data_IF_317371771022
#
_entry.id   IF_317371771022
#
_cell.length_a   1.000
_cell.length_b   1.000
_cell.length_c   1.000
_cell.angle_alpha   90.00
_cell.angle_beta   90.00
_cell.angle_gamma   90.00
#
_symmetry.space_group_name_H-M   'P 1'
#
loop_
_entity.id
_entity.type
_entity.pdbx_description
1 polymer ?
#
# COMPACT_ATOMS: atom_id res chain seq x y z
N UNK A 1 -0.48 1.61 -8.77
CA UNK A 1 0.49 2.45 -8.18
C UNK A 1 0.73 3.19 -10.08
N UNK A 2 1.07 4.46 -9.78
CA UNK A 2 1.65 5.18 -10.71
C UNK A 2 3.69 3.94 -10.85
N UNK A 3 3.71 3.56 -11.98
CA UNK A 3 5.09 2.85 -12.40
C UNK A 3 6.16 3.96 -12.35
N UNK A 4 6.02 5.37 -12.61
CA UNK A 4 6.60 6.80 -13.16
C UNK A 4 6.14 7.65 -11.72
N UNK A 5 6.15 7.51 -10.88
CA UNK A 5 5.88 8.06 -9.91
C UNK A 5 6.98 8.21 -8.79
N UNK A 6 7.14 9.19 -7.82
CA UNK A 6 8.08 9.39 -7.23
C UNK A 6 7.95 8.39 -5.90
N UNK A 7 6.87 7.72 -5.71
CA UNK A 7 6.59 6.38 -4.80
C UNK A 7 7.08 5.64 -5.32
N UNK A 8 6.98 5.12 -6.42
CA UNK A 8 7.76 3.62 -7.45
C UNK A 8 9.00 3.51 -7.60
N UNK A 9 9.43 5.09 -7.61
CA UNK A 9 11.01 5.17 -7.57
C UNK A 9 12.13 4.91 -6.68
N UNK A 10 11.20 5.32 -5.24
CA UNK A 10 11.40 5.39 -4.27
C UNK A 10 11.49 3.91 -3.17
N UNK A 11 10.45 3.12 -3.67
CA UNK A 11 10.76 1.69 -3.49
C UNK A 11 11.61 1.06 -4.14
N UNK A 12 11.80 1.73 -5.44
CA UNK A 12 13.35 0.71 -6.03
C UNK A 12 14.34 1.11 -4.97
N UNK A 13 14.96 2.38 -5.21
CA UNK A 13 15.43 2.57 -4.07
C UNK A 13 16.01 2.20 -3.07
N UNK A 14 14.84 2.05 -2.24
CA UNK A 14 14.77 1.63 -0.34
C UNK A 14 14.88 -0.30 -0.58
N UNK A 15 14.46 -0.65 -1.52
CA UNK A 15 14.68 -2.06 -2.21
C UNK A 15 15.20 -2.20 -3.24
N UNK A 16 16.84 -2.39 -3.43
CA UNK A 16 17.47 -2.09 -4.55
C UNK A 16 17.70 -4.10 -5.03
N UNK A 17 17.17 -4.88 -3.51
CA UNK A 17 17.36 -6.55 -3.53
C UNK A 17 15.79 -6.88 -4.52
N UNK A 18 14.57 -6.18 -4.34
CA UNK A 18 13.55 -6.19 -4.95
C UNK A 18 13.58 -5.70 -6.76
N UNK A 19 13.61 -7.17 -7.71
CA UNK A 19 13.08 -7.19 -9.19
C UNK A 19 12.25 -5.66 -9.09
N UNK A 20 12.20 -5.04 -10.33
CA UNK A 20 11.18 -4.40 -10.95
C UNK A 20 9.59 -5.08 -11.08
N UNK A 21 9.77 -6.13 -10.98
CA UNK A 21 8.31 -6.35 -11.58
C UNK A 21 7.53 -7.13 -10.12
N UNK A 22 8.08 -7.30 -9.11
CA UNK A 22 8.20 -7.32 -7.65
C UNK A 22 7.88 -5.91 -7.47
N UNK A 23 8.18 -5.08 -7.62
CA UNK A 23 7.64 -3.84 -7.37
C UNK A 23 6.18 -3.70 -8.19
N UNK A 24 6.60 -3.74 -8.99
CA UNK A 24 4.94 -3.22 -10.43
C UNK A 24 4.19 -3.94 -9.86
N UNK A 25 4.36 -5.23 -9.34
CA UNK A 25 3.00 -6.32 -8.64
C UNK A 25 2.75 -6.12 -7.58
N UNK A 26 3.04 -5.10 -7.24
CA UNK A 26 2.87 -4.94 -5.71
C UNK A 26 3.31 -6.10 -4.41
N UNK A 27 3.98 -6.87 -4.85
CA UNK A 27 4.47 -7.80 -4.22
C UNK A 27 5.64 -7.79 -3.11
N UNK A 28 5.17 -7.59 -2.14
CA UNK A 28 6.25 -7.32 -0.78
C UNK A 28 5.72 -7.71 -0.29
N UNK A 29 6.83 -8.37 1.04
CA UNK A 29 6.90 -9.47 1.85
C UNK A 29 6.61 -8.40 3.16
N UNK A 30 5.74 -9.10 4.19
CA UNK A 30 5.12 -8.16 5.52
C UNK A 30 6.21 -7.19 5.77
N UNK A 31 7.56 -7.88 6.28
CA UNK A 31 8.79 -6.95 6.75
C UNK A 31 8.85 -5.29 6.26
N UNK A 32 8.72 -6.20 4.79
CA UNK A 32 9.15 -4.44 3.83
C UNK A 32 8.11 -3.36 3.62
N UNK A 33 6.44 -3.96 3.99
CA UNK A 33 5.49 -3.74 4.26
C UNK A 33 5.38 -2.50 5.46
N UNK A 34 5.82 -3.24 6.73
CA UNK A 34 5.81 -2.41 7.65
C UNK A 34 7.01 -1.58 7.89
N UNK A 35 8.16 -1.79 7.01
CA UNK A 35 9.04 -0.69 6.88
C UNK A 35 8.23 0.23 6.04
N UNK A 36 7.91 0.31 4.83
CA UNK A 36 7.38 1.39 4.46
C UNK A 36 5.67 2.65 5.33
N UNK A 37 5.19 1.54 6.02
CA UNK A 37 4.09 1.90 7.13
C UNK A 37 5.14 3.03 7.83
N UNK A 38 5.96 2.99 8.07
CA UNK A 38 7.32 3.59 9.68
C UNK A 38 7.85 4.39 8.70
N UNK A 39 7.54 4.68 7.25
CA UNK A 39 8.54 5.85 6.48
C UNK A 39 7.68 6.81 6.40
N UNK A 40 7.70 7.98 6.67
CA UNK A 40 6.70 9.44 6.84
C UNK A 40 7.14 10.08 5.41
N UNK A 41 8.43 9.52 4.69
CA UNK A 41 8.93 9.66 3.73
C UNK A 41 8.47 9.74 2.76
N UNK A 42 7.92 8.04 2.58
CA UNK A 42 7.01 7.25 1.87
C UNK A 42 6.14 7.53 1.53
N UNK A 43 5.18 8.31 2.81
CA UNK A 43 3.54 8.69 2.51
C UNK A 43 3.45 10.17 1.96
N UNK A 44 4.55 10.98 2.12
CA UNK A 44 4.74 12.16 1.20
C UNK A 44 4.83 12.22 -0.25
N UNK A 45 5.83 10.84 -0.97
CA UNK A 45 5.66 10.80 -2.12
C UNK A 45 4.24 10.05 -2.91
N UNK A 46 3.08 10.15 -1.70
CA UNK A 46 1.91 9.34 -2.27
C UNK A 46 1.44 10.50 -3.01
N UNK A 47 0.76 10.37 -3.98
CA UNK A 47 -0.56 11.52 -4.69
C UNK A 47 -2.01 11.37 -3.49
N UNK A 48 -2.59 11.91 -4.18
CA UNK A 48 -3.58 11.88 -3.17
C UNK A 48 -4.77 10.55 -3.21
N UNK A 49 -4.75 10.40 -4.64
CA UNK A 49 -5.74 9.18 -4.84
C UNK A 49 -4.99 7.89 -3.81
N UNK A 50 -3.25 7.85 -4.06
CA UNK A 50 -2.42 6.62 -4.04
C UNK A 50 -2.25 6.84 -2.46
N UNK A 51 -2.33 8.20 -1.52
CA UNK A 51 -2.72 8.12 -0.06
C UNK A 51 -4.28 7.46 0.38
N UNK A 52 -5.13 7.58 -0.02
CA UNK A 52 -6.39 7.14 0.11
C UNK A 52 -6.32 5.73 0.22
N UNK A 53 -5.95 5.01 -1.23
CA UNK A 53 -5.29 3.58 -0.85
C UNK A 53 -4.57 3.17 0.36
N UNK A 54 -3.12 3.76 0.17
CA UNK A 54 -2.26 3.54 1.52
C UNK A 54 -3.19 3.79 2.64
N UNK A 55 -3.67 4.29 3.21
CA UNK A 55 -4.29 4.59 4.15
C UNK A 55 -5.33 3.79 4.93
N UNK A 56 -6.10 3.59 4.10
CA UNK A 56 -7.23 2.34 4.06
C UNK A 56 -6.03 0.75 4.09
N UNK A 57 -5.19 0.73 3.43
CA UNK A 57 -4.23 -0.66 3.23
C UNK A 57 -3.66 -0.46 4.67
N UNK A 58 -3.03 0.30 5.39
CA UNK A 58 -2.61 0.71 6.62
C UNK A 58 -3.33 0.00 7.78
N UNK A 59 -4.71 1.07 7.70
CA UNK A 59 -5.59 0.11 8.74
C UNK A 59 -5.80 -1.04 8.67
N UNK A 60 -6.39 -1.51 7.69
CA UNK A 60 -6.62 -3.10 7.59
C UNK A 60 -5.19 -3.72 7.60
N UNK A 61 -4.28 -3.53 7.62
CA UNK A 61 -3.23 -4.01 7.71
C UNK A 61 -2.85 -3.91 9.20
N UNK A 62 -3.03 -3.36 10.59
CA UNK A 62 -2.66 -2.45 11.76
C UNK A 62 -4.05 -3.45 12.42
N UNK A 63 -4.95 -3.49 12.13
CA UNK A 63 -6.44 -3.98 12.92
C UNK A 63 -6.55 -5.37 12.13
N UNK A 64 -6.28 -6.05 11.65
CA UNK A 64 -6.20 -7.38 10.90
C UNK A 64 -5.28 -8.23 10.92
N UNK A 65 -3.94 -8.02 10.49
CA UNK A 65 -2.60 -8.52 10.44
C UNK A 65 -1.70 -8.91 11.63
N UNK A 66 -2.27 -7.60 12.69
CA UNK A 66 -1.69 -8.18 14.21
C UNK A 66 -2.35 -9.25 15.24
N UNK A 67 -1.75 -8.94 16.32
CA UNK A 67 -2.54 -10.16 17.27
C UNK A 67 -3.93 -9.89 17.39
N UNK A 68 -4.15 -8.93 17.24
CA UNK A 68 -5.47 -8.03 17.84
C UNK A 68 -5.92 -7.83 16.57
N UNK A 69 -7.71 -8.42 16.73
CA UNK A 69 -8.88 -8.30 15.48
C UNK A 69 -9.74 -7.37 16.06
N UNK A 70 -9.52 -6.29 14.74
CA UNK A 70 -10.73 -5.03 15.37
C UNK A 70 -12.21 -5.43 15.13
N UNK A 71 -12.94 -5.47 15.92
CA UNK A 71 -14.66 -5.94 15.71
C UNK A 71 -15.09 -5.74 14.25
N UNK A 72 -14.82 -4.24 14.07
CA UNK A 72 -15.07 -3.76 12.68
C UNK A 72 -13.96 -4.02 12.08
N UNK A 73 -13.49 -5.38 11.81
CA UNK A 73 -12.24 -5.35 10.40
C UNK A 73 -12.81 -6.05 9.11
N UNK A 74 -14.27 -6.38 9.71
CA UNK A 74 -14.90 -6.65 8.16
C UNK A 74 -15.20 -5.76 7.11
N UNK A 75 -15.73 -4.29 7.56
CA UNK A 75 -16.30 -3.25 7.20
C UNK A 75 -15.11 -2.30 6.81
N UNK A 76 -13.35 -2.75 7.38
CA UNK A 76 -12.48 -1.79 6.99
C UNK A 76 -12.02 -2.44 5.76
N UNK A 77 -12.00 -3.75 5.60
CA UNK A 77 -11.57 -4.72 4.36
C UNK A 77 -12.26 -4.38 3.40
N UNK A 78 -13.64 -3.94 3.42
CA UNK A 78 -14.97 -3.95 2.29
C UNK A 78 -14.84 -2.29 2.05
N UNK A 79 -14.32 -1.45 2.94
CA UNK A 79 -13.83 -0.01 2.34
C UNK A 79 -12.46 -0.34 1.44
N UNK A 80 -11.59 -0.84 2.23
CA UNK A 80 -10.45 -0.96 1.55
C UNK A 80 -11.11 -1.81 0.07
N UNK A 81 -11.37 -2.71 -0.03
CA UNK A 81 -11.82 -3.62 -1.41
C UNK A 81 -12.23 -2.26 -2.24
N UNK A 82 -13.21 -1.59 -1.93
CA UNK A 82 -13.91 -0.44 -2.62
C UNK A 82 -12.95 0.44 -3.19
N UNK A 83 -11.96 1.08 -2.40
CA UNK A 83 -11.44 1.91 -2.85
C UNK A 83 -10.14 0.97 -4.34
N UNK A 84 -9.91 0.15 -3.60
CA UNK A 84 -9.02 -0.91 -4.80
C UNK A 84 -9.77 -0.61 -6.06
N UNK A 85 -11.63 -1.21 -5.70
CA UNK A 85 -12.05 -1.46 -7.40
C UNK A 85 -12.13 -0.29 -7.80
N UNK A 86 -12.36 1.15 -7.18
CA UNK A 86 -12.62 2.55 -7.75
C UNK A 86 -10.88 2.56 -8.25
N UNK A 87 -9.77 1.94 -7.75
CA UNK A 87 -8.39 2.56 -8.22
C UNK A 87 -8.15 1.58 -9.28
N UNK A 88 -8.02 0.58 -9.48
CA UNK A 88 -8.22 -0.50 -10.53
C UNK A 88 -9.21 -0.80 -11.53
N UNK A 89 -10.42 -0.24 -11.59
CA UNK A 89 -11.29 0.31 -12.67
C UNK A 89 -10.95 1.63 -13.52
N UNK A 90 -9.68 2.26 -12.93
CA UNK A 90 -8.75 3.51 -13.52
C UNK A 90 -8.11 2.87 -14.96
N UNK A 91 -8.16 1.69 -15.22
CA UNK A 91 -7.49 0.76 -16.46
C UNK A 91 -8.32 0.57 -17.32
N UNK A 92 -8.68 1.19 -18.48
CA UNK A 92 -8.76 0.42 -20.12
C UNK A 92 -7.69 -0.20 -20.24
#
# INVERSE_FOLDING_TARGET
>A
MNKNGPAFKYQHEKFPRLSVSKIKEGVSVGPQIKELFRDPKFKKLLRSKEKQVWDAFYQVSTNFLGNDKAENYKDLVEDMLALFLVFGCICP
#
